data_IF_557535446850
#
_entry.id   IF_557535446850
#
_cell.length_a   1.000
_cell.length_b   1.000
_cell.length_c   1.000
_cell.angle_alpha   90.00
_cell.angle_beta   90.00
_cell.angle_gamma   90.00
#
_symmetry.space_group_name_H-M   'P 1'
#
loop_
_entity.id
_entity.type
_entity.pdbx_description
1 polymer ?
#
# COMPACT_ATOMS: atom_id res chain seq x y z
N UNK A 1 11.11 30.78 -50.64
CA UNK A 1 10.70 30.12 -49.95
C UNK A 1 10.19 28.87 -50.14
N UNK A 2 10.95 27.85 -49.38
CA UNK A 2 10.45 26.51 -49.55
C UNK A 2 9.62 25.95 -48.22
N UNK A 3 8.39 25.64 -48.77
CA UNK A 3 7.02 25.03 -47.96
C UNK A 3 8.01 23.56 -47.57
N UNK A 4 8.07 23.90 -46.09
CA UNK A 4 8.35 22.29 -45.39
C UNK A 4 7.57 21.57 -45.10
N UNK A 5 7.46 20.68 -45.78
CA UNK A 5 6.26 18.89 -46.18
C UNK A 5 6.38 18.73 -44.61
N UNK A 6 4.59 18.80 -43.98
CA UNK A 6 4.86 18.19 -42.43
C UNK A 6 5.04 16.55 -42.45
N UNK A 7 5.62 16.38 -41.26
CA UNK A 7 6.28 15.05 -41.16
C UNK A 7 5.51 14.13 -41.10
N UNK A 8 4.92 12.97 -41.67
CA UNK A 8 4.29 12.02 -41.51
C UNK A 8 3.78 11.18 -40.41
N UNK A 9 2.95 11.47 -39.71
CA UNK A 9 2.59 10.83 -38.38
C UNK A 9 3.02 9.34 -37.95
N UNK A 10 3.50 9.39 -36.69
CA UNK A 10 4.30 7.70 -36.43
C UNK A 10 3.45 6.83 -36.50
N UNK A 11 3.44 6.18 -37.53
CA UNK A 11 2.59 5.04 -38.09
C UNK A 11 2.43 3.52 -36.45
N UNK A 12 1.27 3.93 -35.92
CA UNK A 12 1.45 2.77 -34.97
C UNK A 12 0.96 1.65 -35.41
N UNK A 13 1.68 0.50 -35.32
CA UNK A 13 1.43 -0.80 -36.40
C UNK A 13 0.18 -1.31 -35.39
N UNK A 14 -0.59 -1.52 -36.15
CA UNK A 14 -1.87 -2.45 -35.66
C UNK A 14 -1.47 -4.23 -35.64
N UNK A 15 -1.49 -3.99 -34.16
CA UNK A 15 -1.25 -5.19 -33.30
C UNK A 15 -2.39 -5.88 -33.84
N UNK A 16 -2.42 -6.85 -34.02
CA UNK A 16 -3.78 -8.22 -34.83
C UNK A 16 -4.05 -8.54 -33.40
N UNK A 17 -4.79 -8.40 -32.64
CA UNK A 17 -5.46 -9.13 -31.16
C UNK A 17 -6.17 -10.56 -32.03
N UNK A 18 -5.34 -11.52 -31.09
CA UNK A 18 -6.12 -12.44 -30.73
C UNK A 18 -6.92 -12.91 -29.48
N UNK A 19 -7.93 -13.60 -29.58
CA UNK A 19 -8.12 -13.93 -28.52
C UNK A 19 -7.45 -14.93 -28.03
N UNK A 20 -7.48 -14.28 -26.41
CA UNK A 20 -6.44 -15.63 -25.80
C UNK A 20 -7.30 -15.74 -24.38
N UNK A 21 -7.65 -16.35 -23.66
CA UNK A 21 -8.16 -16.93 -22.07
C UNK A 21 -7.40 -17.22 -21.33
N UNK A 22 -7.38 -16.70 -20.32
CA UNK A 22 -6.97 -17.42 -18.96
C UNK A 22 -8.02 -18.05 -17.33
N UNK A 23 -7.99 -19.01 -17.15
CA UNK A 23 -8.85 -19.27 -16.13
C UNK A 23 -8.13 -19.39 -14.83
N UNK A 24 -9.12 -19.71 -13.44
CA UNK A 24 -8.07 -20.17 -12.81
C UNK A 24 -8.01 -19.05 -11.52
N UNK A 25 -6.85 -19.23 -10.69
CA UNK A 25 -6.56 -18.44 -9.81
C UNK A 25 -4.98 -18.22 -10.14
N UNK A 26 -4.63 -16.54 -10.10
CA UNK A 26 -2.98 -16.89 -10.55
C UNK A 26 -2.68 -15.90 -9.27
N UNK A 27 -1.54 -16.62 -8.93
CA UNK A 27 -0.39 -16.05 -8.05
C UNK A 27 0.26 -15.10 -8.60
N UNK A 28 0.59 -13.50 -8.31
CA UNK A 28 1.18 -12.90 -8.47
C UNK A 28 2.15 -12.28 -7.05
N UNK A 29 2.84 -11.15 -7.31
CA UNK A 29 3.63 -10.52 -6.12
C UNK A 29 2.72 -9.54 -5.71
N UNK A 30 2.49 -9.68 -3.99
CA UNK A 30 1.73 -8.78 -3.20
C UNK A 30 2.18 -7.55 -3.18
N UNK A 31 0.94 -6.69 -3.19
CA UNK A 31 0.88 -5.03 -2.90
C UNK A 31 -0.08 -4.96 -1.92
N UNK A 32 0.96 -4.55 -0.11
CA UNK A 32 0.49 -4.38 0.53
C UNK A 32 0.66 -2.99 1.25
N UNK A 33 -0.32 -2.71 1.29
CA UNK A 33 0.00 -1.04 2.32
C UNK A 33 -0.94 -1.09 3.82
N UNK A 34 0.21 -0.58 4.71
CA UNK A 34 0.38 -0.50 5.95
C UNK A 34 0.52 0.68 5.92
N UNK A 35 -0.73 1.19 7.05
CA UNK A 35 -1.03 2.03 7.86
C UNK A 35 -1.06 2.41 8.96
N UNK A 36 -0.43 3.11 9.68
CA UNK A 36 -0.14 3.12 11.99
C UNK A 36 -0.13 4.11 12.22
N UNK A 37 -0.06 4.57 13.45
CA UNK A 37 0.08 5.93 14.02
C UNK A 37 1.79 5.69 14.17
N UNK A 38 2.33 7.01 14.50
CA UNK A 38 4.04 7.26 14.00
C UNK A 38 4.45 6.30 15.44
N UNK A 39 5.13 5.46 15.29
CA UNK A 39 6.12 4.80 16.40
C UNK A 39 5.75 3.41 16.51
N UNK A 40 4.30 2.71 16.09
CA UNK A 40 3.77 1.32 16.38
C UNK A 40 5.13 0.50 15.22
N UNK A 41 5.72 0.69 14.36
CA UNK A 41 6.47 -0.35 13.97
C UNK A 41 6.80 -0.61 12.74
N UNK A 42 5.77 0.16 11.65
CA UNK A 42 5.66 0.15 10.36
C UNK A 42 7.21 -0.55 9.57
N UNK A 43 8.06 0.38 9.67
CA UNK A 43 9.47 0.22 8.92
C UNK A 43 10.56 -1.27 9.60
N UNK A 44 10.14 -1.56 11.02
CA UNK A 44 10.39 -2.89 11.65
C UNK A 44 9.33 -3.99 10.64
N UNK A 45 7.85 -4.04 10.37
CA UNK A 45 7.74 -4.96 10.04
C UNK A 45 8.00 -5.02 8.44
N UNK A 46 7.92 -3.81 7.75
CA UNK A 46 8.59 -4.35 6.30
C UNK A 46 10.07 -4.76 6.05
N UNK A 47 10.65 -4.36 7.11
CA UNK A 47 11.98 -5.16 6.84
C UNK A 47 12.41 -6.36 7.03
N UNK A 48 11.26 -7.37 7.76
CA UNK A 48 11.32 -8.76 8.05
C UNK A 48 10.75 -8.89 6.45
N UNK A 49 10.33 -8.70 5.98
CA UNK A 49 9.95 -9.21 4.35
C UNK A 49 11.18 -9.42 3.48
N UNK A 50 10.87 -10.69 2.58
CA UNK A 50 11.94 -11.30 2.12
C UNK A 50 12.33 -10.30 1.53
N UNK A 51 13.93 -10.38 1.79
CA UNK A 51 15.26 -9.26 0.59
C UNK A 51 14.70 -8.16 0.47
N UNK A 52 14.33 -7.37 1.26
CA UNK A 52 13.84 -6.10 0.84
C UNK A 52 14.83 -4.97 0.83
N UNK A 53 14.75 -3.99 -0.42
CA UNK A 53 15.37 -2.58 -0.44
C UNK A 53 14.52 -1.56 0.01
N UNK A 54 14.73 -0.82 0.39
CA UNK A 54 13.97 0.83 0.80
C UNK A 54 13.86 1.52 0.03
N UNK A 55 12.96 2.28 -0.38
CA UNK A 55 13.12 4.10 -0.66
C UNK A 55 12.46 4.48 0.83
N UNK A 56 13.45 4.98 1.21
CA UNK A 56 13.52 5.34 2.11
C UNK A 56 13.01 7.16 2.22
N UNK A 57 11.98 7.51 1.69
CA UNK A 57 11.62 9.03 0.99
C UNK A 57 12.01 10.16 2.49
N UNK A 58 11.16 9.15 3.88
CA UNK A 58 11.00 10.14 5.33
C UNK A 58 12.45 10.38 5.74
N UNK A 59 13.06 9.52 5.15
CA UNK A 59 14.63 9.19 5.85
C UNK A 59 14.36 8.63 7.37
N UNK A 60 13.18 8.10 7.64
CA UNK A 60 13.04 7.36 9.28
C UNK A 60 13.61 6.03 9.48
N UNK A 61 14.14 5.61 8.63
CA UNK A 61 14.80 3.95 8.75
C UNK A 61 16.11 3.71 9.45
N UNK A 62 16.94 5.24 9.62
CA UNK A 62 18.55 5.40 9.92
C UNK A 62 18.90 4.26 10.95
N UNK A 63 18.07 4.27 11.41
CA UNK A 63 18.05 3.29 13.13
C UNK A 63 17.82 1.72 12.89
N UNK A 64 17.55 0.89 11.10
CA UNK A 64 17.45 -0.09 11.05
C UNK A 64 18.43 -0.59 10.32
N UNK A 65 18.83 -2.03 10.30
CA UNK A 65 19.57 -2.53 9.36
C UNK A 65 18.82 -2.70 8.42
N UNK A 66 18.80 -2.29 7.37
CA UNK A 66 18.26 -2.63 6.00
C UNK A 66 18.87 -2.08 4.85
N UNK A 67 18.49 -2.54 3.91
CA UNK A 67 19.08 -1.87 2.34
C UNK A 67 18.18 -1.01 1.90
N UNK A 68 19.22 0.21 1.64
CA UNK A 68 18.13 1.22 1.14
C UNK A 68 18.61 1.81 -0.80
N UNK A 69 17.51 1.96 -1.40
CA UNK A 69 17.85 2.79 -2.60
C UNK A 69 18.94 3.96 -2.73
N UNK A 70 20.07 4.31 -2.87
CA UNK A 70 20.66 5.74 -2.76
C UNK A 70 20.07 6.63 -4.31
N UNK A 71 19.30 7.53 -3.82
CA UNK A 71 19.08 8.67 -4.88
C UNK A 71 20.23 9.37 -4.98
N UNK A 72 21.32 10.21 -4.23
CA UNK A 72 22.14 10.17 -5.18
C UNK A 72 23.31 9.99 -4.13
N UNK A 73 24.52 9.49 -4.93
CA UNK A 73 25.64 9.16 -4.29
C UNK A 73 26.51 10.20 -3.66
N UNK A 74 26.09 11.70 -4.11
CA UNK A 74 26.96 12.61 -2.93
C UNK A 74 26.65 12.99 -1.90
N UNK A 75 25.84 12.23 -1.47
CA UNK A 75 25.10 11.97 0.49
C UNK A 75 24.83 13.57 1.03
N UNK A 76 24.87 14.24 0.65
CA UNK A 76 24.27 15.49 1.24
C UNK A 76 22.83 15.59 1.14
N UNK A 77 22.02 14.97 1.34
CA UNK A 77 20.61 15.05 1.25
C UNK A 77 20.01 16.15 2.40
N UNK A 78 20.74 17.58 1.87
CA UNK A 78 20.44 18.84 2.39
C UNK A 78 19.31 19.35 1.17
N UNK A 79 19.51 18.71 -0.01
CA UNK A 79 18.03 18.90 -1.06
C UNK A 79 17.10 18.09 -1.25
N UNK A 80 15.67 18.83 -0.90
CA UNK A 80 14.43 17.99 -1.12
C UNK A 80 14.74 16.61 -2.14
N UNK A 81 14.07 15.67 -1.79
CA UNK A 81 14.07 14.62 -3.01
C UNK A 81 13.05 15.45 -4.06
N UNK A 82 13.52 14.73 -5.05
CA UNK A 82 12.58 15.14 -6.77
C UNK A 82 11.74 13.85 -6.96
N UNK A 83 10.63 14.44 -6.98
CA UNK A 83 9.55 13.43 -7.68
C UNK A 83 10.26 12.75 -8.69
N UNK A 84 11.23 12.74 -9.65
CA UNK A 84 11.26 11.65 -10.65
C UNK A 84 12.59 10.84 -10.74
N UNK A 85 13.34 11.38 -9.42
CA UNK A 85 14.02 10.70 -8.74
C UNK A 85 13.62 9.36 -8.03
N UNK A 86 12.47 9.42 -7.18
CA UNK A 86 11.82 8.58 -6.95
C UNK A 86 11.25 7.63 -7.92
N UNK A 87 10.79 8.12 -9.36
CA UNK A 87 10.16 7.02 -10.15
C UNK A 87 11.44 6.65 -10.96
N UNK A 88 12.60 7.41 -11.14
CA UNK A 88 14.05 7.06 -11.79
C UNK A 88 14.21 5.77 -10.97
N UNK A 89 14.26 5.44 -9.89
CA UNK A 89 14.58 4.54 -8.76
C UNK A 89 13.75 3.27 -8.69
N UNK A 90 12.42 3.85 -8.91
CA UNK A 90 11.47 2.55 -9.31
C UNK A 90 11.31 2.16 -10.49
N UNK A 91 11.72 2.66 -11.42
CA UNK A 91 11.77 2.34 -13.12
C UNK A 91 13.20 1.42 -12.53
N UNK A 92 14.27 1.47 -12.26
CA UNK A 92 15.89 0.90 -12.26
C UNK A 92 15.29 -0.37 -11.59
N UNK A 93 14.46 -0.28 -10.18
CA UNK A 93 13.86 -1.82 -9.97
C UNK A 93 13.35 -2.22 -10.69
N UNK A 94 12.78 -1.73 -11.25
CA UNK A 94 11.34 -2.53 -12.37
C UNK A 94 12.60 -3.23 -13.83
N UNK A 95 13.77 -2.44 -14.11
CA UNK A 95 14.31 -2.85 -15.01
C UNK A 95 15.42 -3.78 -14.88
N UNK A 96 16.35 -3.51 -14.20
CA UNK A 96 18.19 -3.98 -13.74
C UNK A 96 17.47 -5.37 -13.34
N UNK A 97 18.63 -5.91 -13.61
CA UNK A 97 18.95 -7.30 -12.22
C UNK A 97 19.55 -7.15 -11.15
N UNK A 98 18.46 -7.43 -9.96
CA UNK A 98 18.96 -7.41 -8.54
C UNK A 98 18.35 -8.51 -7.85
N UNK A 99 19.22 -8.59 -6.74
CA UNK A 99 18.12 -9.84 -5.75
C UNK A 99 16.99 -9.56 -5.00
N UNK A 100 16.79 -8.26 -4.84
CA UNK A 100 15.83 -8.10 -4.04
C UNK A 100 14.52 -8.44 -4.88
N UNK A 101 13.56 -9.09 -3.35
CA UNK A 101 12.03 -9.42 -3.75
C UNK A 101 11.34 -8.96 -3.31
N UNK A 102 11.30 -7.29 -2.78
CA UNK A 102 10.40 -6.59 -1.77
C UNK A 102 10.92 -5.40 -2.32
N UNK A 103 10.39 -4.49 -2.94
CA UNK A 103 10.43 -3.48 -2.58
C UNK A 103 9.50 -1.95 -1.87
N UNK A 104 10.02 -2.00 -0.38
CA UNK A 104 9.47 -0.90 0.42
C UNK A 104 9.38 0.77 0.16
N UNK A 105 8.24 1.05 -0.08
CA UNK A 105 8.32 2.56 0.34
C UNK A 105 8.04 3.37 1.40
N UNK A 106 8.89 3.98 1.97
CA UNK A 106 8.39 4.27 3.33
C UNK A 106 8.97 5.83 3.49
N UNK A 107 7.41 6.83 3.31
CA UNK A 107 6.56 6.49 3.22
C UNK A 107 5.54 7.66 2.51
N UNK A 108 3.93 6.65 1.80
CA UNK A 108 3.84 7.23 1.00
C UNK A 108 3.11 8.81 1.52
N UNK A 109 2.77 9.51 2.65
CA UNK A 109 2.77 10.23 2.73
C UNK A 109 3.65 11.43 3.05
N UNK A 110 5.21 10.98 3.14
CA UNK A 110 6.32 11.88 2.39
C UNK A 110 6.23 11.98 1.59
N UNK A 111 5.73 10.93 0.40
CA UNK A 111 5.69 10.84 -0.91
C UNK A 111 5.02 11.64 -1.70
N UNK A 112 4.01 11.88 -0.89
CA UNK A 112 2.73 13.17 -1.78
C UNK A 112 3.12 14.13 -1.21
N UNK A 113 4.16 14.41 -0.24
CA UNK A 113 4.80 16.05 -0.18
C UNK A 113 5.80 16.32 -1.27
N UNK A 114 6.53 15.28 -1.73
CA UNK A 114 7.32 15.47 -2.81
C UNK A 114 6.65 15.48 -4.22
N UNK A 115 5.49 14.43 -4.35
CA UNK A 115 4.76 14.72 -5.78
C UNK A 115 3.76 16.48 -5.75
N UNK A 116 3.84 16.61 -4.25
CA UNK A 116 2.81 18.45 -4.64
C UNK A 116 3.89 19.56 -4.72
N UNK A 117 5.48 19.55 -4.08
CA UNK A 117 6.31 20.20 -4.59
C UNK A 117 7.35 20.01 -5.58
N UNK A 118 7.02 18.98 -6.95
CA UNK A 118 7.11 18.15 -8.03
C UNK A 118 6.24 18.91 -8.70
N UNK A 119 4.54 19.40 -8.38
CA UNK A 119 4.11 19.91 -9.57
C UNK A 119 3.73 21.24 -9.40
N UNK A 120 4.36 21.65 -8.08
CA UNK A 120 3.82 23.41 -7.71
C UNK A 120 5.66 23.88 -8.57
N UNK A 121 6.67 23.54 -8.18
CA UNK A 121 7.81 23.66 -9.20
C UNK A 121 7.28 23.92 -10.04
N UNK A 122 6.44 22.86 -10.93
CA UNK A 122 6.27 22.60 -12.73
C UNK A 122 5.93 23.67 -13.25
N UNK A 123 4.44 24.34 -12.55
CA UNK A 123 3.51 24.70 -12.93
C UNK A 123 3.76 27.03 -11.63
N UNK A 124 5.08 27.07 -11.21
CA UNK A 124 5.18 28.26 -10.74
C UNK A 124 4.07 28.45 -9.65
N UNK A 125 3.57 27.30 -9.03
CA UNK A 125 2.78 27.37 -7.77
C UNK A 125 3.93 27.29 -6.27
N UNK A 126 3.70 28.30 -5.48
CA UNK A 126 4.14 28.22 -4.30
C UNK A 126 3.52 26.79 -3.30
N UNK A 127 2.35 26.38 -3.30
CA UNK A 127 1.71 25.15 -2.61
C UNK A 127 0.80 24.83 -3.28
N UNK A 128 0.03 23.77 -3.00
CA UNK A 128 -1.01 22.73 -3.39
C UNK A 128 -2.24 23.47 -3.50
N UNK A 129 -2.52 24.10 -3.22
CA UNK A 129 -3.75 25.10 -2.60
C UNK A 129 -3.85 26.34 -3.50
N UNK A 130 -2.81 26.52 -4.00
CA UNK A 130 -2.65 28.09 -5.12
C UNK A 130 -3.47 27.53 -6.75
N UNK A 131 -3.99 26.23 -6.37
CA UNK A 131 -4.40 25.83 -7.67
C UNK A 131 -6.29 26.46 -7.49
N UNK A 132 -6.36 26.44 -6.35
CA UNK A 132 -7.48 26.77 -5.98
C UNK A 132 -8.60 25.76 -6.13
N UNK A 133 -9.96 25.80 -5.35
CA UNK A 133 -11.08 24.32 -5.52
C UNK A 133 -10.66 22.65 -5.60
N UNK A 134 -9.31 22.71 -4.78
CA UNK A 134 -8.87 21.30 -4.63
C UNK A 134 -8.31 20.60 -6.53
N UNK A 135 -8.21 21.51 -7.42
CA UNK A 135 -7.57 21.57 -8.46
C UNK A 135 -6.08 21.01 -8.37
N UNK A 136 -5.43 21.47 -7.60
CA UNK A 136 -3.73 20.93 -7.43
C UNK A 136 -3.83 19.59 -6.92
N UNK A 137 -5.00 18.95 -6.24
CA UNK A 137 -4.90 17.21 -5.68
C UNK A 137 -5.55 16.48 -6.81
N UNK A 138 -6.12 17.14 -7.72
CA UNK A 138 -6.59 16.36 -9.22
C UNK A 138 -5.21 16.40 -9.47
N UNK A 139 -4.46 17.12 -10.14
CA UNK A 139 -3.21 17.54 -10.48
C UNK A 139 -2.29 16.57 -10.32
N UNK A 140 -1.53 16.25 -8.88
CA UNK A 140 -1.40 14.99 -7.86
C UNK A 140 -1.84 13.78 -8.24
N UNK A 141 -2.88 13.45 -8.62
CA UNK A 141 -3.53 12.42 -8.43
C UNK A 141 -2.87 11.32 -10.31
N UNK A 142 -2.76 12.55 -11.04
CA UNK A 142 -1.94 12.18 -12.62
C UNK A 142 -0.73 11.45 -11.98
N UNK A 143 0.23 12.17 -11.18
CA UNK A 143 1.39 11.59 -10.45
C UNK A 143 1.42 10.63 -10.08
N UNK A 144 0.48 10.29 -9.23
CA UNK A 144 0.21 8.71 -8.45
C UNK A 144 -0.51 8.00 -9.07
N UNK A 145 -1.32 7.90 -10.38
CA UNK A 145 -1.15 7.05 -11.60
C UNK A 145 0.39 6.51 -12.10
N UNK A 146 0.90 7.57 -12.29
CA UNK A 146 2.42 7.12 -13.03
C UNK A 146 2.96 6.32 -11.77
N UNK A 147 3.33 6.62 -10.69
CA UNK A 147 3.73 6.02 -9.43
C UNK A 147 2.91 4.26 -9.25
N UNK A 148 1.46 4.36 -9.46
CA UNK A 148 0.79 2.84 -9.33
C UNK A 148 1.47 2.22 -10.85
N UNK A 149 1.13 2.91 -11.61
CA UNK A 149 2.25 2.06 -13.00
C UNK A 149 3.97 1.75 -13.01
N UNK A 150 4.36 2.57 -12.03
CA UNK A 150 6.03 1.53 -11.56
C UNK A 150 5.68 0.54 -10.54
N UNK A 151 4.91 0.95 -9.63
CA UNK A 151 4.39 -0.44 -8.54
C UNK A 151 4.39 -1.38 -9.71
N UNK A 152 3.10 -1.92 -10.55
CA UNK A 152 2.82 -2.70 -11.62
C UNK A 152 3.67 -3.58 -12.22
N UNK A 153 5.00 -2.56 -12.97
CA UNK A 153 6.22 -2.99 -13.47
C UNK A 153 6.80 -3.93 -12.85
N UNK A 154 7.09 -3.32 -11.52
CA UNK A 154 8.00 -4.18 -10.11
C UNK A 154 7.27 -5.61 -9.91
N UNK A 155 6.40 -5.48 -9.75
CA UNK A 155 5.36 -6.60 -9.59
C UNK A 155 5.36 -7.53 -10.54
N UNK A 156 4.99 -7.44 -11.96
CA UNK A 156 5.07 -8.15 -12.92
C UNK A 156 6.74 -9.00 -13.00
N UNK A 157 7.53 -8.47 -12.28
CA UNK A 157 8.82 -8.95 -12.48
C UNK A 157 8.96 -10.36 -11.21
N UNK A 158 7.48 -10.25 -10.33
CA UNK A 158 7.88 -11.36 -9.16
C UNK A 158 8.13 -10.74 -8.07
N UNK A 159 8.21 -9.03 -7.85
CA UNK A 159 8.86 -8.52 -6.92
C UNK A 159 7.92 -7.98 -5.70
N UNK A 160 7.75 -8.11 -5.04
CA UNK A 160 6.29 -7.50 -3.82
C UNK A 160 6.65 -6.20 -3.43
N UNK A 161 5.50 -5.45 -3.19
CA UNK A 161 5.47 -4.54 -2.98
C UNK A 161 5.10 -4.12 -1.57
N UNK A 162 5.46 -3.31 -0.85
CA UNK A 162 4.95 -2.76 0.46
C UNK A 162 5.17 -1.14 0.73
N UNK A 163 3.95 -0.70 0.67
CA UNK A 163 3.72 0.89 0.85
C UNK A 163 3.79 1.26 1.98
N UNK A 164 4.10 2.20 2.64
CA UNK A 164 3.87 2.27 4.63
C UNK A 164 3.62 3.92 4.25
N UNK A 165 2.28 4.27 5.28
CA UNK A 165 1.99 5.75 5.75
C UNK A 165 1.50 5.92 7.13
N UNK A 166 1.45 7.33 7.54
CA UNK A 166 1.31 7.22 8.78
C UNK A 166 -0.33 7.61 8.83
N UNK A 167 -1.09 7.29 9.81
CA UNK A 167 -2.37 7.07 10.26
C UNK A 167 -3.19 8.31 10.52
N UNK A 168 -4.00 9.24 10.64
CA UNK A 168 -4.90 10.15 11.20
C UNK A 168 -5.93 9.90 11.65
N UNK A 169 -6.64 11.12 12.66
CA UNK A 169 -7.40 10.88 13.29
C UNK A 169 -8.38 11.59 12.24
N UNK A 170 -9.66 11.67 11.87
CA UNK A 170 -10.68 12.46 10.98
C UNK A 170 -11.64 12.11 11.16
N UNK A 171 -12.67 13.51 10.97
CA UNK A 171 -14.12 12.89 11.01
C UNK A 171 -14.18 12.56 10.25
N UNK A 172 -15.38 11.37 10.10
CA UNK A 172 -15.79 11.01 9.15
C UNK A 172 -17.70 11.05 8.65
N UNK A 173 -17.97 11.98 8.03
CA UNK A 173 -19.18 11.64 7.57
C UNK A 173 -20.16 10.58 7.01
N UNK A 174 -20.55 10.15 7.92
CA UNK A 174 -21.85 9.03 7.89
C UNK A 174 -22.99 9.34 6.83
N UNK A 175 -23.72 8.02 5.81
CA UNK A 175 -24.65 8.30 5.85
C UNK A 175 -25.99 7.84 6.36
N UNK A 176 -25.03 7.13 6.97
CA UNK A 176 -26.32 5.85 7.78
C UNK A 176 -26.49 6.31 9.34
N UNK A 177 -25.23 6.88 10.05
CA UNK A 177 -25.67 7.26 11.56
C UNK A 177 -24.60 8.32 11.62
N UNK A 178 -24.26 9.48 13.26
CA UNK A 178 -24.02 10.10 13.36
C UNK A 178 -22.74 10.74 12.85
N UNK A 179 -21.82 11.38 12.62
CA UNK A 179 -20.41 11.74 12.42
C UNK A 179 -19.50 11.40 13.27
N UNK A 180 -18.31 10.13 12.76
CA UNK A 180 -17.79 10.16 13.80
C UNK A 180 -15.95 10.09 13.44
N UNK A 181 -15.40 9.67 14.66
CA UNK A 181 -13.66 10.38 14.12
C UNK A 181 -13.31 8.35 13.77
N UNK A 182 -12.46 8.40 12.83
CA UNK A 182 -11.82 7.08 12.63
C UNK A 182 -10.42 7.53 11.69
N UNK A 183 -9.74 5.98 11.93
CA UNK A 183 -8.54 6.41 11.10
C UNK A 183 -8.59 6.52 9.76
N UNK A 184 -7.50 7.20 9.04
CA UNK A 184 -7.52 7.34 7.68
C UNK A 184 -5.94 7.40 7.30
N UNK A 185 -5.32 7.59 6.36
CA UNK A 185 -3.78 7.44 5.83
C UNK A 185 -3.90 8.78 5.92
N UNK A 186 -2.87 9.46 6.51
CA UNK A 186 -2.18 11.08 6.57
C UNK A 186 -1.99 11.05 5.20
N UNK A 187 -2.97 11.19 4.33
CA UNK A 187 -2.47 11.69 2.96
C UNK A 187 -3.84 12.41 2.18
N UNK A 188 -4.37 13.02 1.18
CA UNK A 188 -5.57 13.45 0.43
C UNK A 188 -6.23 12.48 0.17
N UNK A 189 -7.56 12.44 0.27
CA UNK A 189 -8.52 11.24 -0.25
C UNK A 189 -8.60 10.66 -1.38
N UNK A 190 -8.15 11.50 -2.43
CA UNK A 190 -8.29 11.14 -3.68
C UNK A 190 -6.93 9.81 -3.71
N UNK A 191 -5.67 10.21 -3.41
CA UNK A 191 -4.65 9.86 -3.29
C UNK A 191 -4.74 8.36 -2.50
N UNK A 192 -5.07 8.37 -1.38
CA UNK A 192 -4.94 7.39 -0.23
C UNK A 192 -6.50 6.25 -0.93
N UNK A 193 -7.42 7.03 -1.75
CA UNK A 193 -8.84 6.22 -2.39
C UNK A 193 -7.84 5.36 -3.58
N UNK A 194 -7.37 5.87 -4.83
CA UNK A 194 -6.48 5.08 -5.43
C UNK A 194 -5.65 4.34 -4.60
N UNK A 195 -5.05 4.15 -3.86
CA UNK A 195 -3.17 3.49 -3.20
C UNK A 195 -4.65 2.03 -2.64
N UNK A 196 -5.30 2.66 -1.86
CA UNK A 196 -7.09 1.50 -1.36
C UNK A 196 -7.27 0.25 -2.40
N UNK A 197 -7.58 1.21 -3.33
CA UNK A 197 -8.15 0.23 -4.69
C UNK A 197 -7.33 -0.50 -5.32
N UNK A 198 -5.89 -0.32 -5.49
CA UNK A 198 -5.13 -0.72 -6.68
C UNK A 198 -4.43 -1.71 -5.34
N UNK A 199 -4.09 -1.65 -4.31
CA UNK A 199 -2.91 -2.72 -3.36
C UNK A 199 -4.14 -3.72 -3.24
N UNK A 200 -3.10 -4.94 -2.94
CA UNK A 200 -4.61 -6.60 -3.01
C UNK A 200 -4.91 -6.43 -1.25
N UNK A 201 -3.47 -5.88 -0.61
CA UNK A 201 -4.22 -5.80 1.19
C UNK A 201 -3.89 -4.64 1.45
N UNK A 202 -4.52 -3.50 2.33
CA UNK A 202 -4.66 -2.64 2.97
C UNK A 202 -4.80 -2.77 4.47
N UNK A 203 -3.77 -2.77 5.74
CA UNK A 203 -3.90 -2.90 6.53
C UNK A 203 -3.83 -1.99 7.61
N UNK A 204 -4.26 -2.09 8.76
CA UNK A 204 -4.48 -0.79 9.70
C UNK A 204 -3.70 -1.28 11.32
N UNK A 205 -2.47 -0.75 11.25
CA UNK A 205 -2.19 -1.37 12.72
C UNK A 205 -2.45 -0.29 14.03
N UNK A 206 -2.20 -0.88 14.85
CA UNK A 206 -2.24 0.26 16.46
C UNK A 206 -2.05 -1.41 17.50
N UNK A 207 -2.14 -0.31 18.25
CA UNK A 207 -2.15 -0.92 20.25
C UNK A 207 -3.14 -1.97 20.24
N UNK A 208 -2.90 -3.32 20.49
CA UNK A 208 -4.42 -3.39 21.18
C UNK A 208 -4.65 -2.85 22.26
N UNK A 209 -6.19 -2.39 22.75
CA UNK A 209 -7.34 -2.09 23.47
C UNK A 209 -7.61 -2.57 23.60
N UNK A 210 -8.07 -2.82 24.68
CA UNK A 210 -9.59 -3.41 25.66
C UNK A 210 -10.23 -1.87 26.42
N UNK A 211 -11.88 -2.05 26.43
CA UNK A 211 -12.17 -1.12 27.10
C UNK A 211 -12.67 -1.46 28.44
N UNK A 212 -11.99 -0.98 29.80
CA UNK A 212 -12.85 -1.30 30.95
C UNK A 212 -13.62 -0.14 31.32
N UNK A 213 -14.57 -0.68 32.01
CA UNK A 213 -15.76 0.16 32.54
C UNK A 213 -15.32 0.28 34.20
N UNK A 214 -14.71 0.87 34.66
CA UNK A 214 -14.76 1.63 36.26
C UNK A 214 -15.97 1.24 37.02
N UNK A 215 -16.71 0.51 37.57
CA UNK A 215 -17.41 0.49 38.28
C UNK A 215 -17.91 1.70 39.37
N UNK A 216 -17.06 2.25 39.62
CA UNK A 216 -16.95 3.45 40.63
C UNK A 216 -17.45 5.14 40.22
N UNK A 217 -16.73 5.20 39.08
CA UNK A 217 -16.81 5.95 38.55
C UNK A 217 -18.00 6.29 37.13
N UNK A 218 -18.17 4.81 36.78
CA UNK A 218 -19.32 4.38 35.71
C UNK A 218 -18.42 5.14 33.95
N UNK A 219 -16.96 5.85 34.18
CA UNK A 219 -16.32 5.93 33.06
C UNK A 219 -15.73 4.80 32.25
N UNK A 220 -15.92 4.52 30.95
CA UNK A 220 -14.86 3.70 30.28
C UNK A 220 -13.60 4.63 30.16
N UNK A 221 -12.59 3.72 30.19
CA UNK A 221 -11.11 4.01 29.87
C UNK A 221 -10.48 2.67 28.92
N UNK A 222 -10.14 3.27 28.07
CA UNK A 222 -9.35 2.23 27.18
C UNK A 222 -8.04 1.85 27.91
N UNK A 223 -7.41 0.73 28.04
CA UNK A 223 -6.60 -0.13 28.24
C UNK A 223 -5.86 -0.76 27.14
N UNK A 224 -4.51 -0.44 27.09
CA UNK A 224 -3.33 -0.71 25.85
C UNK A 224 -2.93 -1.73 26.98
N UNK A 225 -2.54 -3.24 26.15
CA UNK A 225 -2.07 -4.25 26.40
C UNK A 225 -0.17 -4.16 26.01
N UNK A 226 0.06 -2.89 25.10
CA UNK A 226 1.37 -2.75 24.44
C UNK A 226 1.04 -3.64 23.11
N UNK A 227 0.46 -4.64 23.31
CA UNK A 227 1.05 -5.51 21.91
C UNK A 227 0.52 -4.97 21.06
N UNK A 228 1.03 -5.17 19.27
CA UNK A 228 0.98 -4.80 18.23
C UNK A 228 0.11 -5.19 17.66
N UNK A 229 -0.94 -5.45 16.91
CA UNK A 229 -1.52 -5.74 15.57
C UNK A 229 -1.86 -5.13 14.54
N UNK A 230 -2.05 -5.82 13.60
CA UNK A 230 -2.60 -5.49 12.01
C UNK A 230 -4.45 -5.92 12.06
N UNK A 231 -5.14 -5.43 11.84
CA UNK A 231 -6.32 -5.30 11.16
C UNK A 231 -6.14 -5.59 9.65
N UNK A 232 -6.55 -6.43 9.20
CA UNK A 232 -7.24 -6.98 7.83
C UNK A 232 -8.54 -6.56 6.99
N UNK A 233 -8.92 -6.51 8.30
CA UNK A 233 -11.09 -5.82 7.86
C UNK A 233 -11.20 -5.04 8.60
N UNK A 234 -12.36 -4.02 7.67
CA UNK A 234 -12.82 -2.60 7.43
C UNK A 234 -14.05 -2.61 8.85
N UNK A 235 -13.38 -1.74 9.49
CA UNK A 235 -14.51 -1.38 10.64
C UNK A 235 -15.03 0.37 10.97
N UNK A 236 -15.75 0.67 11.31
CA UNK A 236 -16.43 1.99 11.48
C UNK A 236 -14.96 2.52 11.83
N UNK A 237 -14.09 2.19 13.06
CA UNK A 237 -12.73 2.86 13.29
C UNK A 237 -11.77 3.14 12.15
N UNK A 238 -11.50 2.35 11.07
CA UNK A 238 -10.31 2.44 10.25
C UNK A 238 -10.86 1.65 9.04
N UNK A 239 -10.26 1.66 7.59
CA UNK A 239 -10.33 1.15 6.41
C UNK A 239 -9.01 0.05 6.77
N UNK A 240 -9.87 -1.39 5.99
CA UNK A 240 -8.94 -2.34 5.82
C UNK A 240 -9.48 -2.94 4.39
N UNK A 241 -8.49 -3.58 3.62
CA UNK A 241 -8.74 -4.47 2.80
C UNK A 241 -8.27 -5.72 2.65
N UNK A 242 -9.15 -6.94 2.19
CA UNK A 242 -7.80 -8.06 2.23
C UNK A 242 -9.11 -9.15 1.21
N UNK A 243 -7.82 -9.70 -0.08
CA UNK A 243 -8.42 -10.61 -0.55
C UNK A 243 -8.23 -11.47 -0.56
N UNK A 244 -7.40 -12.40 0.70
CA UNK A 244 -7.20 -13.47 1.14
C UNK A 244 -7.47 -14.05 2.39
N UNK A 245 -8.81 -13.70 2.82
CA UNK A 245 -9.70 -14.29 3.86
C UNK A 245 -8.63 -14.20 5.03
N UNK A 246 -7.76 -13.61 5.29
CA UNK A 246 -6.79 -13.37 6.16
C UNK A 246 -8.07 -13.16 7.95
N UNK A 247 -7.27 -13.83 9.25
CA UNK A 247 -7.92 -13.12 9.90
C UNK A 247 -8.41 -11.92 10.37
N UNK A 248 -9.09 -11.61 11.32
CA UNK A 248 -9.73 -10.01 11.54
C UNK A 248 -8.77 -9.13 11.85
N UNK A 249 -7.47 -10.05 12.59
CA UNK A 249 -6.19 -9.36 12.97
C UNK A 249 -5.37 -10.46 13.24
N UNK A 250 -4.18 -9.75 13.14
CA UNK A 250 -2.58 -10.45 13.46
C UNK A 250 -1.95 -9.86 14.30
N UNK A 251 -0.82 -10.28 15.01
CA UNK A 251 0.24 -9.05 15.75
C UNK A 251 0.98 -8.80 14.27
N UNK A 252 2.01 -7.49 14.53
CA UNK A 252 2.35 -6.98 13.58
C UNK A 252 3.82 -7.24 13.98
N UNK A 253 3.71 -8.53 12.97
CA UNK A 253 5.43 -9.17 12.29
C UNK A 253 4.57 -9.44 10.69
N UNK A 254 5.84 -9.49 10.19
CA UNK A 254 5.67 -10.31 9.14
C UNK A 254 5.47 -11.62 8.83
N UNK A 255 6.11 -12.58 9.85
CA UNK A 255 6.26 -13.85 9.78
C UNK A 255 4.70 -14.40 9.92
N UNK A 256 4.12 -13.54 10.75
CA UNK A 256 2.78 -13.83 11.40
C UNK A 256 1.44 -13.62 10.12
N UNK A 257 2.35 -12.70 9.38
CA UNK A 257 1.12 -12.30 8.61
C UNK A 257 1.60 -12.77 7.02
N UNK A 258 2.70 -13.50 6.53
CA UNK A 258 3.18 -14.29 5.67
C UNK A 258 2.63 -15.73 5.31
N UNK A 259 2.64 -16.37 6.76
CA UNK A 259 2.41 -17.24 7.36
C UNK A 259 0.68 -17.54 7.00
N UNK A 260 -0.34 -16.31 7.45
CA UNK A 260 -1.68 -16.17 7.16
C UNK A 260 -2.41 -16.44 5.61
N UNK A 261 -0.83 -15.42 5.22
CA UNK A 261 -1.16 -15.39 3.63
C UNK A 261 -1.14 -16.83 2.65
N UNK A 262 0.09 -17.42 3.29
CA UNK A 262 0.30 -18.91 2.60
C UNK A 262 -0.39 -20.28 3.32
N UNK A 263 -0.90 -19.99 3.96
CA UNK A 263 -1.75 -21.06 4.65
C UNK A 263 -2.94 -20.82 3.92
N UNK A 264 -3.42 -19.87 3.31
CA UNK A 264 -4.71 -19.71 1.98
C UNK A 264 -4.47 -20.41 0.96
N UNK A 265 -3.09 -20.71 0.71
CA UNK A 265 -2.88 -21.27 -0.92
C UNK A 265 -4.02 -22.96 -0.46
N UNK A 266 -4.50 -23.36 -2.03
CA UNK A 266 -5.63 -23.57 -2.03
C UNK A 266 -5.79 -25.08 -1.32
N UNK A 267 -6.28 -25.15 0.44
CA UNK A 267 -6.78 -26.18 0.39
C UNK A 267 -7.68 -26.63 -0.33
N UNK A 268 -7.48 -27.83 -1.17
CA UNK A 268 -7.90 -28.56 -2.41
C UNK A 268 -9.33 -28.49 -2.38
N UNK A 269 -10.27 -27.87 -2.56
CA UNK A 269 -11.78 -27.33 -2.40
C UNK A 269 -12.38 -29.01 -2.65
N UNK A 270 -11.45 -29.64 -3.77
CA UNK A 270 -12.05 -31.12 -3.68
C UNK A 270 -11.41 -32.05 -2.56
N UNK A 271 -10.39 -31.50 -1.93
CA UNK A 271 -10.19 -32.49 -0.49
C UNK A 271 -11.33 -32.39 0.83
N UNK A 272 -11.30 -31.13 0.64
CA UNK A 272 -12.69 -30.55 1.53
C UNK A 272 -13.91 -31.44 1.69
N UNK A 273 -14.23 -31.06 -0.15
CA UNK A 273 -15.73 -31.10 -0.61
C UNK A 273 -15.69 -33.25 -0.54
N UNK A 274 -14.54 -33.94 -0.91
CA UNK A 274 -14.47 -35.29 -0.47
C UNK A 274 -14.33 -35.88 1.25
N UNK A 275 -13.86 -34.98 1.95
CA UNK A 275 -13.71 -34.75 3.10
C UNK A 275 -15.76 -34.81 3.86
N UNK A 276 -15.67 -33.44 3.48
CA UNK A 276 -17.32 -33.75 3.49
C UNK A 276 -18.11 -34.92 3.51
N UNK A 277 -18.21 -34.89 1.95
CA UNK A 277 -18.72 -36.28 1.24
C UNK A 277 -18.51 -37.21 2.74
N UNK A 278 -17.17 -37.83 2.88
CA UNK A 278 -17.19 -38.96 3.65
C UNK A 278 -17.82 -38.79 5.14
N UNK A 279 -17.53 -37.91 5.97
CA UNK A 279 -18.40 -37.89 7.08
C UNK A 279 -19.42 -37.71 7.06
N UNK A 280 -20.08 -37.17 5.64
CA UNK A 280 -21.87 -36.90 5.50
C UNK A 280 -22.22 -38.77 5.43
N UNK A 281 -21.60 -39.63 4.80
CA UNK A 281 -21.62 -40.78 4.38
C UNK A 281 -21.58 -41.40 5.79
N UNK A 282 -20.16 -41.22 6.71
CA UNK A 282 -20.32 -41.42 7.98
C UNK A 282 -21.32 -41.27 8.68
N UNK A 283 -22.19 -40.47 8.82
CA UNK A 283 -23.14 -40.12 10.07
C UNK A 283 -24.36 -40.52 9.53
N UNK A 284 -24.17 -41.10 7.94
CA UNK A 284 -25.56 -41.59 7.32
C UNK A 284 -25.88 -43.11 7.18
N UNK A 285 -25.40 -43.56 7.84
CA UNK A 285 -25.38 -45.27 8.23
C UNK A 285 -25.97 -45.47 9.23
N UNK A 286 -26.83 -45.53 9.76
CA UNK A 286 -27.72 -46.45 10.92
C UNK A 286 -29.31 -46.53 10.23
#
# INVERSE_FOLDING_TARGET
>A
MQTMKPNPAPVVPKKTMKLAVSSGKRERPLWVHLYTPEGLGKTTFAAQAPVPIFLDIEQGSFEQDVTRFVFDETTDRSAPLDWWEVIGALRVLATEDHPYKTVVVDTTDALEAVIHGSICKRDGKTNIEDYGYGRGHVAALDEWRIFVGAVERIRARGINVITLAHSMVKAFKSPDTDDYDRYQMKMHDKAAGLLKERADIVLFGSYETFTVKNEKTKRIQGVSTGARIIHTQRTAAYDAKNRFDLPESLPLSWEDFDAAVKARAPADVKALAAEVTRKAAELGGD
#
